data_IF_513734178850
#
_entry.id   IF_513734178850
#
_cell.length_a   1.000
_cell.length_b   1.000
_cell.length_c   1.000
_cell.angle_alpha   90.00
_cell.angle_beta   90.00
_cell.angle_gamma   90.00
#
_symmetry.space_group_name_H-M   'P 1'
#
loop_
_entity.id
_entity.type
_entity.pdbx_description
1 polymer ?
#
# COMPACT_ATOMS: atom_id res chain seq x y z
N UNK A 1 22.52 17.54 9.26
CA UNK A 1 21.74 17.60 7.91
C UNK A 1 20.14 17.17 8.23
N UNK A 2 19.39 18.08 7.84
CA UNK A 2 17.74 18.08 8.25
C UNK A 2 17.19 16.98 7.21
N UNK A 3 16.38 16.20 7.64
CA UNK A 3 15.50 15.34 6.37
C UNK A 3 14.70 15.91 6.30
N UNK A 4 14.06 15.80 5.24
CA UNK A 4 12.77 16.84 4.55
C UNK A 4 11.79 15.61 4.31
N UNK A 5 10.70 15.79 4.98
CA UNK A 5 9.63 14.60 4.85
C UNK A 5 8.49 15.33 4.20
N UNK A 6 7.71 14.51 4.02
CA UNK A 6 6.13 14.95 3.29
C UNK A 6 5.71 13.48 4.21
N UNK A 7 3.94 13.85 4.10
CA UNK A 7 3.19 13.26 5.18
C UNK A 7 1.99 13.21 4.13
N UNK A 8 1.60 12.02 4.22
CA UNK A 8 0.62 11.77 2.93
C UNK A 8 -0.71 10.83 3.50
N UNK A 9 -1.60 11.16 4.34
CA UNK A 9 -2.75 10.35 5.19
C UNK A 9 -4.03 11.10 4.77
N UNK A 10 -5.12 10.54 4.49
CA UNK A 10 -6.52 11.03 4.57
C UNK A 10 -7.06 11.53 5.57
N UNK A 11 -6.74 11.09 6.70
CA UNK A 11 -7.22 10.80 8.17
C UNK A 11 -6.06 12.43 8.46
N UNK A 12 -7.09 14.14 8.49
CA UNK A 12 -6.85 14.88 9.08
C UNK A 12 -5.65 15.06 10.76
N UNK A 13 -6.51 14.41 11.52
CA UNK A 13 -5.98 14.30 12.26
C UNK A 13 -4.30 13.42 12.58
N UNK A 14 -4.68 12.21 12.30
CA UNK A 14 -3.49 11.13 12.38
C UNK A 14 -2.38 11.89 11.64
N UNK A 15 -2.01 12.88 10.47
CA UNK A 15 -1.36 13.16 9.66
C UNK A 15 -0.84 14.51 10.55
N UNK A 16 -1.64 15.66 11.30
CA UNK A 16 -1.06 16.26 12.36
C UNK A 16 -0.47 15.98 13.41
N UNK A 17 -0.80 15.06 13.90
CA UNK A 17 -0.20 14.03 14.67
C UNK A 17 1.03 13.65 14.55
N UNK A 18 1.21 12.83 13.80
CA UNK A 18 2.66 12.48 13.06
C UNK A 18 3.55 13.64 13.05
N UNK A 19 2.82 14.85 11.78
CA UNK A 19 3.75 15.86 11.40
C UNK A 19 4.32 16.47 12.71
N UNK A 20 3.62 16.48 14.24
CA UNK A 20 4.01 17.13 15.31
C UNK A 20 5.10 16.40 15.94
N UNK A 21 4.93 14.93 16.21
CA UNK A 21 6.08 13.89 16.72
C UNK A 21 7.11 13.95 15.83
N UNK A 22 7.29 14.18 14.67
CA UNK A 22 8.49 14.09 13.83
C UNK A 22 9.05 15.27 13.89
N UNK A 23 8.18 16.50 14.06
CA UNK A 23 8.89 17.60 14.44
C UNK A 23 9.55 18.06 15.74
N UNK A 24 9.30 16.86 16.61
CA UNK A 24 10.43 16.91 17.71
C UNK A 24 11.85 16.62 17.51
N UNK A 25 11.81 15.73 16.04
CA UNK A 25 13.41 15.15 16.13
C UNK A 25 14.04 16.32 15.52
N UNK A 26 15.64 16.95 15.87
CA UNK A 26 16.11 18.47 15.69
C UNK A 26 16.58 18.08 14.51
N UNK A 27 16.52 17.00 13.57
CA UNK A 27 17.19 16.34 12.14
C UNK A 27 15.64 15.94 10.99
N UNK A 28 14.73 16.05 11.45
CA UNK A 28 13.79 15.85 11.06
C UNK A 28 13.10 17.24 10.08
N UNK A 29 12.26 16.98 9.26
CA UNK A 29 11.36 18.57 8.96
C UNK A 29 10.11 17.90 8.12
N UNK A 30 9.33 18.38 8.43
CA UNK A 30 7.67 18.13 7.25
C UNK A 30 7.93 19.29 6.96
N UNK A 31 7.72 19.09 5.73
CA UNK A 31 8.31 20.15 4.26
C UNK A 31 6.59 20.44 3.78
N UNK A 32 6.02 18.89 3.80
CA UNK A 32 4.38 19.11 3.19
C UNK A 32 3.73 17.79 3.85
N UNK A 33 2.60 18.33 3.82
CA UNK A 33 1.53 17.61 4.03
C UNK A 33 0.29 17.48 3.07
N UNK A 34 -0.13 16.25 2.80
CA UNK A 34 -1.10 16.31 1.77
C UNK A 34 -2.37 14.91 2.07
N UNK A 35 -3.48 15.49 1.69
CA UNK A 35 -4.45 14.55 2.16
C UNK A 35 -5.20 13.34 1.01
N UNK A 36 -4.24 13.73 0.14
CA UNK A 36 -5.11 12.20 -0.99
C UNK A 36 -3.90 11.83 -2.10
N UNK A 37 -3.64 11.08 -2.22
CA UNK A 37 -2.27 10.10 -3.38
C UNK A 37 -1.74 10.65 -4.23
N UNK A 38 -3.09 11.24 -5.12
CA UNK A 38 -2.73 11.37 -6.55
C UNK A 38 -2.23 13.45 -6.44
N UNK A 39 -1.44 13.76 -4.96
CA UNK A 39 -1.22 15.17 -4.69
C UNK A 39 0.11 15.21 -4.37
N UNK A 40 0.85 13.80 -4.18
CA UNK A 40 2.36 13.39 -3.24
C UNK A 40 3.04 13.70 -4.82
N UNK A 41 3.13 13.46 -5.65
CA UNK A 41 3.65 13.35 -6.92
C UNK A 41 4.30 14.39 -6.90
N UNK A 42 3.60 15.91 -7.08
CA UNK A 42 3.82 17.12 -7.50
C UNK A 42 4.05 17.73 -6.07
N UNK A 43 3.54 17.34 -4.91
CA UNK A 43 4.10 18.01 -3.48
C UNK A 43 5.20 17.48 -3.01
N UNK A 44 6.29 16.26 -3.69
CA UNK A 44 7.40 15.43 -3.44
C UNK A 44 8.37 16.47 -4.31
N UNK A 45 7.82 16.72 -5.24
CA UNK A 45 9.14 18.08 -6.37
C UNK A 45 9.00 19.03 -5.84
N UNK A 46 7.89 19.31 -5.41
CA UNK A 46 7.65 21.37 -5.33
C UNK A 46 8.14 22.00 -3.44
N UNK A 47 8.19 20.29 -3.26
CA UNK A 47 8.89 20.54 -1.51
C UNK A 47 10.71 20.18 -1.50
N UNK A 48 10.78 19.24 -2.36
CA UNK A 48 12.16 19.14 -2.46
C UNK A 48 12.02 17.41 -0.99
N UNK A 49 10.95 16.81 -1.13
CA UNK A 49 10.97 15.92 0.21
C UNK A 49 12.29 14.57 -0.33
N UNK A 50 12.58 14.07 1.03
CA UNK A 50 13.30 12.94 0.78
C UNK A 50 13.04 11.42 1.25
N UNK A 51 11.96 12.04 1.82
CA UNK A 51 11.16 10.90 2.79
C UNK A 51 9.69 10.99 2.62
N UNK A 52 9.11 10.16 1.80
CA UNK A 52 7.69 10.66 1.79
C UNK A 52 7.05 9.40 2.31
N UNK A 53 6.03 9.23 3.86
CA UNK A 53 5.48 8.77 4.95
C UNK A 53 4.06 8.42 4.01
N UNK A 54 3.63 7.71 3.42
CA UNK A 54 2.48 7.32 2.66
C UNK A 54 1.58 6.08 3.70
N UNK A 55 -0.12 6.86 4.00
CA UNK A 55 -0.75 5.70 4.36
C UNK A 55 -0.90 4.81 2.73
N UNK A 56 -1.78 3.71 2.95
CA UNK A 56 -2.24 2.78 2.41
C UNK A 56 -3.48 3.44 1.55
N UNK A 57 -4.28 4.47 2.41
CA UNK A 57 -5.60 4.03 2.52
C UNK A 57 -5.87 5.42 2.14
N UNK A 58 -5.91 6.11 0.84
CA UNK A 58 -5.86 7.26 0.36
C UNK A 58 -6.80 7.47 -0.91
N UNK A 59 -8.06 8.62 -0.49
CA UNK A 59 -8.45 9.18 -2.18
C UNK A 59 -7.56 9.79 -3.47
N UNK A 60 -8.07 8.87 -4.47
CA UNK A 60 -7.18 9.67 -5.77
C UNK A 60 -6.20 8.66 -6.45
N UNK A 61 -5.16 8.26 -5.52
CA UNK A 61 -4.70 6.95 -5.74
C UNK A 61 -4.15 6.26 -4.34
N UNK A 62 -3.60 5.38 -4.59
CA UNK A 62 -3.72 4.17 -2.89
C UNK A 62 -1.96 4.10 -2.54
N UNK A 63 -1.65 4.20 -1.40
CA UNK A 63 0.32 4.38 -1.25
C UNK A 63 0.97 3.47 -1.88
N UNK A 64 0.27 1.90 -2.15
CA UNK A 64 1.28 1.77 -2.87
C UNK A 64 1.53 1.79 -4.45
N UNK A 65 0.58 2.69 -4.99
CA UNK A 65 0.40 3.06 -6.36
C UNK A 65 1.25 3.90 -5.97
N UNK A 66 1.10 4.96 -5.20
CA UNK A 66 2.54 6.48 -4.96
C UNK A 66 3.62 5.95 -5.01
N UNK A 67 4.15 5.05 -3.94
CA UNK A 67 5.07 4.58 -3.87
C UNK A 67 6.12 4.19 -5.23
N UNK A 68 5.03 3.32 -6.38
CA UNK A 68 5.59 2.87 -7.72
C UNK A 68 6.02 4.36 -8.02
N UNK A 69 4.68 5.51 -8.18
CA UNK A 69 5.08 6.46 -8.74
C UNK A 69 6.11 7.22 -8.46
N UNK A 70 6.67 7.01 -7.39
CA UNK A 70 8.21 8.54 -6.89
C UNK A 70 9.00 7.47 -7.32
N UNK A 71 9.19 6.26 -7.05
CA UNK A 71 10.42 5.01 -7.48
C UNK A 71 10.59 5.51 -8.94
N UNK A 72 9.53 5.46 -9.42
CA UNK A 72 9.97 5.45 -11.20
C UNK A 72 10.19 7.50 -11.65
N UNK A 73 9.31 8.27 -10.73
CA UNK A 73 9.68 9.73 -11.19
C UNK A 73 10.69 10.63 -10.38
N UNK A 74 10.44 10.26 -9.26
CA UNK A 74 11.57 11.11 -8.36
C UNK A 74 12.35 10.22 -7.19
N UNK A 75 13.05 9.31 -8.23
CA UNK A 75 14.09 8.63 -7.46
C UNK A 75 14.72 9.08 -6.22
N UNK A 76 15.20 10.40 -6.06
CA UNK A 76 16.02 10.74 -4.98
C UNK A 76 14.70 10.63 -3.78
N UNK A 77 13.47 10.60 -3.69
CA UNK A 77 12.58 10.68 -2.96
C UNK A 77 11.88 9.31 -2.59
N UNK A 78 12.48 8.85 -1.38
CA UNK A 78 11.81 7.37 -0.99
C UNK A 78 10.21 7.14 0.17
N UNK A 79 10.13 6.17 -0.25
CA UNK A 79 9.01 5.62 0.10
C UNK A 79 8.93 4.84 1.57
N UNK A 80 8.27 5.13 2.35
CA UNK A 80 7.74 4.22 3.44
C UNK A 80 6.54 4.39 3.95
N UNK A 81 5.92 3.17 3.43
CA UNK A 81 4.47 2.80 4.00
C UNK A 81 4.14 3.38 5.43
N UNK A 82 3.08 3.62 5.93
CA UNK A 82 2.50 4.13 7.99
C UNK A 82 1.16 3.78 7.07
N UNK A 83 0.80 2.69 8.21
CA UNK A 83 -0.57 1.87 7.69
C UNK A 83 -1.10 1.35 8.86
N UNK A 84 -2.54 1.70 9.40
CA UNK A 84 -3.22 1.03 10.55
C UNK A 84 -3.22 -0.44 10.31
N UNK A 85 -3.26 -1.46 9.31
CA UNK A 85 -3.31 -2.48 9.49
C UNK A 85 -2.20 -3.33 8.51
N UNK A 86 -1.11 -3.71 9.11
CA UNK A 86 0.04 -4.42 8.43
C UNK A 86 -0.13 -5.88 7.80
N UNK A 87 -1.16 -6.05 7.05
CA UNK A 87 -1.79 -7.22 6.09
C UNK A 87 -0.46 -7.96 5.15
N UNK A 88 0.31 -8.76 5.15
CA UNK A 88 1.12 -10.10 4.92
C UNK A 88 0.87 -9.18 3.06
N UNK A 89 -0.17 -9.50 2.86
CA UNK A 89 -0.45 -9.12 1.27
C UNK A 89 0.26 -7.54 0.98
N UNK A 90 0.04 -6.18 1.70
CA UNK A 90 -0.34 -5.02 2.05
C UNK A 90 1.69 -4.72 1.97
N UNK A 91 2.24 -5.72 2.28
CA UNK A 91 3.78 -5.19 2.76
C UNK A 91 4.44 -6.13 1.22
N UNK A 92 4.31 -7.14 0.86
CA UNK A 92 4.41 -7.49 -0.32
C UNK A 92 4.48 -6.82 -1.51
N UNK A 93 3.47 -6.52 -1.79
CA UNK A 93 2.64 -5.24 -3.23
C UNK A 93 3.69 -3.61 -2.96
N UNK A 94 3.76 -3.43 -1.38
CA UNK A 94 4.50 -2.19 -1.51
C UNK A 94 5.88 -2.83 -1.94
N UNK A 95 6.69 -3.37 -1.51
CA UNK A 95 8.18 -3.64 -2.01
C UNK A 95 8.45 -3.69 -2.83
N UNK A 96 6.97 -4.18 -3.18
CA UNK A 96 7.01 -4.47 -5.19
C UNK A 96 6.76 -3.17 -6.33
N UNK A 97 6.49 -2.66 -5.57
CA UNK A 97 6.16 -1.32 -5.90
C UNK A 97 7.30 -0.32 -5.64
N UNK A 98 8.31 -0.37 -4.91
CA UNK A 98 9.45 -0.46 -4.99
C UNK A 98 10.19 0.70 -3.12
N UNK A 99 9.00 0.60 -2.02
CA UNK A 99 8.73 0.78 -1.60
C UNK A 99 10.02 0.70 -0.59
N UNK A 100 10.73 1.39 0.39
CA UNK A 100 11.77 1.39 1.76
C UNK A 100 11.48 1.05 2.79
N UNK A 101 10.46 1.06 2.96
CA UNK A 101 9.77 0.44 4.10
C UNK A 101 8.51 0.65 4.23
N UNK A 102 7.73 -0.43 5.60
CA UNK A 102 6.87 -0.85 5.95
C UNK A 102 6.44 -1.00 7.27
N UNK A 103 5.50 0.11 7.79
CA UNK A 103 5.23 0.02 9.46
C UNK A 103 4.47 0.26 9.61
N UNK A 104 3.47 0.10 10.89
CA UNK A 104 2.35 0.22 11.18
C UNK A 104 2.49 1.17 11.72
N UNK A 105 1.21 1.96 12.12
CA UNK A 105 0.45 3.18 12.94
C UNK A 105 0.47 3.35 14.29
N UNK A 106 0.54 1.97 14.91
CA UNK A 106 0.88 1.98 16.28
C UNK A 106 2.48 1.86 16.92
N UNK A 107 3.39 1.67 15.93
CA UNK A 107 4.85 2.02 15.81
C UNK A 107 5.48 3.11 16.58
N UNK A 108 5.78 3.03 17.81
CA UNK A 108 6.46 4.24 18.76
C UNK A 108 6.82 5.44 17.76
N UNK A 109 6.66 7.16 18.13
CA UNK A 109 7.43 8.14 17.29
C UNK A 109 8.70 8.03 16.96
N UNK A 110 9.39 7.39 18.32
CA UNK A 110 11.16 7.22 18.14
C UNK A 110 11.16 6.35 17.38
N UNK A 111 10.46 4.82 16.90
CA UNK A 111 10.96 4.23 16.04
C UNK A 111 10.88 4.27 14.97
N UNK A 112 9.31 5.16 14.32
CA UNK A 112 9.05 6.07 12.56
C UNK A 112 10.00 6.90 12.71
N UNK A 113 10.84 7.31 13.83
CA UNK A 113 11.64 8.50 14.00
C UNK A 113 12.85 7.40 13.25
N UNK A 114 13.59 6.85 13.70
CA UNK A 114 14.71 5.86 13.38
C UNK A 114 14.45 4.98 11.82
N UNK A 115 12.94 4.48 11.26
CA UNK A 115 12.83 4.02 10.13
C UNK A 115 13.07 4.65 9.23
N UNK A 116 12.34 6.19 9.43
CA UNK A 116 12.76 7.33 8.20
C UNK A 116 14.19 7.76 8.51
N UNK A 117 15.34 7.55 9.08
CA UNK A 117 16.45 7.90 9.29
C UNK A 117 17.52 6.66 8.17
N UNK A 118 16.66 5.23 8.89
CA UNK A 118 16.98 4.20 7.90
C UNK A 118 16.57 4.34 6.45
N UNK A 119 15.38 4.55 5.94
CA UNK A 119 15.41 4.65 4.50
C UNK A 119 15.48 5.78 3.69
N UNK A 120 15.94 7.11 4.70
CA UNK A 120 16.83 8.02 4.11
C UNK A 120 18.06 7.66 3.93
N UNK A 121 18.93 6.69 4.15
CA UNK A 121 20.27 6.15 4.32
C UNK A 121 20.27 5.18 2.92
N UNK A 122 19.09 4.82 3.06
CA UNK A 122 18.77 3.46 1.56
C UNK A 122 18.89 2.02 2.56
N UNK A 123 18.41 2.06 3.72
CA UNK A 123 18.11 1.02 3.89
C UNK A 123 16.69 0.39 3.91
N UNK A 124 16.57 -1.01 3.75
CA UNK A 124 15.21 -1.58 3.77
C UNK A 124 14.48 -1.62 5.38
N UNK A 125 13.26 -1.08 5.57
CA UNK A 125 12.81 -1.18 6.80
C UNK A 125 11.43 -1.69 7.05
N UNK A 126 11.33 -2.63 7.50
CA UNK A 126 9.80 -3.59 7.38
C UNK A 126 10.03 -4.57 8.87
N UNK A 127 8.83 -4.48 9.63
CA UNK A 127 8.53 -4.93 10.84
C UNK A 127 8.85 -6.43 10.90
N UNK A 128 9.72 -6.96 11.38
CA UNK A 128 10.13 -8.50 11.52
C UNK A 128 8.50 -9.17 11.72
N UNK A 129 7.68 -9.37 12.61
CA UNK A 129 6.86 -9.98 12.76
C UNK A 129 5.68 -10.05 11.14
N UNK A 130 5.49 -8.47 10.51
CA UNK A 130 5.02 -8.53 9.37
C UNK A 130 6.06 -9.20 8.54
N UNK A 131 7.30 -8.92 8.27
CA UNK A 131 8.10 -10.06 7.77
C UNK A 131 7.87 -11.28 7.48
N UNK A 132 7.80 -11.88 8.70
CA UNK A 132 7.34 -13.15 8.81
C UNK A 132 6.02 -13.74 8.65
N UNK A 133 5.13 -13.12 9.05
CA UNK A 133 3.91 -13.70 8.05
C UNK A 133 3.74 -13.41 6.73
N UNK A 134 4.46 -12.61 6.16
CA UNK A 134 4.16 -12.48 4.32
C UNK A 134 5.17 -13.77 3.81
N UNK A 135 5.89 -14.04 4.79
CA UNK A 135 6.71 -15.40 4.23
C UNK A 135 5.51 -16.78 4.14
N UNK A 136 4.87 -16.77 5.50
CA UNK A 136 4.21 -17.70 5.47
C UNK A 136 2.52 -17.80 4.66
N UNK A 137 2.45 -16.43 4.29
CA UNK A 137 1.51 -16.76 3.09
C UNK A 137 1.57 -17.01 2.00
N UNK A 138 2.69 -17.53 1.38
CA UNK A 138 2.55 -18.17 0.14
C UNK A 138 2.92 -17.40 -0.84
N UNK A 139 2.84 -17.73 -1.89
CA UNK A 139 3.13 -17.44 -3.35
C UNK A 139 1.90 -17.16 -3.54
N UNK A 140 1.58 -15.77 -4.43
CA UNK A 140 -0.27 -15.65 -5.32
C UNK A 140 -0.57 -16.46 -5.46
N UNK A 141 -1.82 -17.57 -5.65
CA UNK A 141 -2.26 -18.67 -6.23
C UNK A 141 -3.08 -18.13 -7.54
N UNK A 142 -3.15 -17.32 -7.49
CA UNK A 142 -4.06 -16.45 -8.78
C UNK A 142 -3.22 -15.41 -9.89
N UNK A 143 -4.18 -16.31 -11.05
CA UNK A 143 -3.79 -15.46 -12.45
C UNK A 143 -3.95 -14.46 -12.62
N UNK A 144 -3.15 -13.43 -13.54
CA UNK A 144 -3.74 -11.93 -13.57
C UNK A 144 -5.29 -11.86 -14.26
N UNK A 145 -5.70 -12.89 -14.82
CA UNK A 145 -7.47 -12.53 -15.21
C UNK A 145 -8.16 -13.65 -13.76
N UNK A 146 -7.76 -14.58 -13.23
CA UNK A 146 -8.67 -14.06 -11.90
C UNK A 146 -8.31 -13.17 -11.10
N UNK A 147 -7.62 -12.44 -10.42
CA UNK A 147 -7.60 -11.77 -9.92
C UNK A 147 -8.40 -10.24 -10.64
N UNK A 148 -8.29 -10.14 -12.01
CA UNK A 148 -8.76 -8.98 -12.60
C UNK A 148 -10.61 -9.27 -12.17
N UNK A 149 -11.04 -10.42 -12.22
CA UNK A 149 -12.52 -10.83 -12.27
C UNK A 149 -12.91 -10.75 -10.81
N UNK A 150 -12.00 -11.08 -9.74
CA UNK A 150 -11.90 -11.42 -8.31
C UNK A 150 -11.99 -9.92 -8.09
N UNK A 151 -11.31 -8.84 -8.28
CA UNK A 151 -11.65 -7.08 -8.00
C UNK A 151 -13.03 -6.79 -8.15
N UNK A 152 -13.64 -7.10 -9.36
CA UNK A 152 -15.32 -6.62 -10.04
C UNK A 152 -16.01 -7.59 -8.60
N UNK A 153 -15.43 -8.21 -8.34
CA UNK A 153 -16.33 -8.96 -7.12
C UNK A 153 -16.56 -8.85 -5.62
N UNK A 154 -15.51 -7.69 -5.59
CA UNK A 154 -15.79 -7.36 -4.14
C UNK A 154 -17.21 -6.69 -3.95
N UNK A 155 -17.36 -5.96 -4.48
CA UNK A 155 -18.76 -5.41 -4.20
C UNK A 155 -19.52 -6.57 -4.40
N UNK A 156 -19.81 -7.57 -4.43
CA UNK A 156 -20.93 -8.51 -4.85
C UNK A 156 -21.59 -8.33 -6.56
N UNK A 157 -20.73 -7.52 -7.25
CA UNK A 157 -21.35 -7.47 -8.88
C UNK A 157 -22.05 -8.52 -9.60
N UNK A 158 -23.24 -8.89 -10.19
CA UNK A 158 -23.67 -9.59 -10.88
C UNK A 158 -22.90 -10.55 -11.96
N UNK A 159 -22.45 -11.60 -12.45
CA UNK A 159 -21.72 -12.21 -13.45
C UNK A 159 -21.47 -11.32 -14.55
N UNK A 160 -22.98 -10.72 -14.89
CA UNK A 160 -23.10 -10.32 -16.11
C UNK A 160 -22.35 -8.85 -16.00
N UNK A 161 -22.23 -7.96 -15.20
CA UNK A 161 -21.69 -7.17 -14.73
C UNK A 161 -20.22 -7.11 -15.05
N UNK A 162 -19.56 -8.23 -14.04
CA UNK A 162 -18.28 -8.31 -14.27
C UNK A 162 -18.04 -8.70 -15.61
N UNK A 163 -18.52 -9.36 -16.40
CA UNK A 163 -18.33 -9.93 -17.68
C UNK A 163 -18.02 -8.42 -18.53
N UNK A 164 -18.93 -7.44 -18.85
CA UNK A 164 -19.06 -6.53 -19.53
C UNK A 164 -18.02 -5.50 -18.87
N UNK A 165 -17.61 -5.36 -17.65
CA UNK A 165 -16.45 -4.55 -17.24
C UNK A 165 -15.02 -5.35 -17.16
N UNK A 166 -14.29 -6.74 -17.47
CA UNK A 166 -13.36 -7.06 -17.82
C UNK A 166 -13.33 -7.72 -19.06
N UNK A 167 -14.20 -7.45 -20.06
CA UNK A 167 -14.61 -7.78 -21.30
C UNK A 167 -14.46 -9.34 -21.60
N UNK A 168 -15.14 -10.01 -20.99
CA UNK A 168 -14.70 -11.55 -21.33
C UNK A 168 -16.22 -11.94 -21.34
N UNK A 169 -16.91 -13.10 -21.79
CA UNK A 169 -18.02 -13.61 -21.79
C UNK A 169 -18.44 -14.49 -20.45
N UNK A 170 -19.74 -14.37 -19.97
CA UNK A 170 -20.36 -14.59 -18.52
C UNK A 170 -19.65 -16.16 -18.35
N UNK A 171 -19.53 -16.84 -18.80
CA UNK A 171 -18.88 -18.47 -19.41
C UNK A 171 -17.74 -18.38 -18.48
N UNK A 172 -16.62 -17.56 -19.14
CA UNK A 172 -15.51 -17.33 -18.67
C UNK A 172 -14.84 -16.96 -16.82
N UNK A 173 -15.98 -15.73 -17.24
CA UNK A 173 -16.21 -14.92 -15.92
C UNK A 173 -16.24 -16.22 -15.07
N UNK A 174 -17.35 -17.42 -15.16
CA UNK A 174 -17.84 -18.40 -14.53
C UNK A 174 -16.77 -19.08 -14.10
N UNK A 175 -15.49 -19.78 -15.07
CA UNK A 175 -15.04 -20.46 -14.83
C UNK A 175 -13.68 -19.60 -14.09
N UNK A 176 -13.30 -18.46 -14.60
CA UNK A 176 -12.10 -17.51 -13.19
C UNK A 176 -12.99 -17.87 -11.75
N UNK A 177 -14.00 -17.18 -11.62
CA UNK A 177 -14.72 -17.52 -10.35
C UNK A 177 -14.67 -18.94 -9.72
N UNK A 178 -14.37 -19.71 -10.48
CA UNK A 178 -14.55 -20.77 -9.97
C UNK A 178 -13.37 -21.21 -9.65
N UNK A 179 -12.20 -21.29 -10.47
CA UNK A 179 -11.04 -21.37 -10.28
C UNK A 179 -10.57 -20.53 -8.54
N UNK A 180 -11.18 -19.46 -9.04
CA UNK A 180 -9.98 -18.89 -7.74
C UNK A 180 -11.17 -19.07 -6.17
N UNK A 181 -12.12 -19.76 -5.97
CA UNK A 181 -13.28 -20.03 -5.13
C UNK A 181 -11.90 -21.16 -4.56
N UNK A 182 -11.41 -22.26 -5.56
CA UNK A 182 -10.81 -23.39 -5.29
C UNK A 182 -9.32 -22.94 -4.68
N UNK A 183 -8.71 -22.14 -5.74
CA UNK A 183 -7.57 -21.53 -5.01
C UNK A 183 -7.72 -21.11 -3.63
N UNK A 184 -8.67 -20.30 -3.57
CA UNK A 184 -8.60 -19.44 -1.97
C UNK A 184 -9.24 -20.03 -0.72
N UNK A 185 -9.72 -21.87 -1.22
CA UNK A 185 -10.33 -22.26 -0.46
C UNK A 185 -11.46 -21.83 0.19
N UNK A 186 -12.34 -21.28 -0.22
CA UNK A 186 -13.31 -20.50 0.06
C UNK A 186 -14.66 -21.11 -0.65
N UNK A 187 -15.88 -20.75 -0.52
CA UNK A 187 -17.30 -20.73 -0.83
C UNK A 187 -17.89 -20.23 -1.49
N UNK A 188 -17.02 -18.91 -1.53
CA UNK A 188 -18.28 -17.93 -2.44
C UNK A 188 -16.99 -16.82 -2.69
N UNK A 189 -17.56 -16.31 -4.41
CA UNK A 189 -16.74 -15.75 -4.67
C UNK A 189 -16.59 -13.86 -4.44
N UNK A 190 -17.50 -13.66 -3.51
CA UNK A 190 -16.97 -12.32 -2.45
C UNK A 190 -16.25 -12.80 -1.46
N UNK A 191 -16.38 -13.94 -0.81
CA UNK A 191 -15.42 -14.56 0.24
C UNK A 191 -14.20 -14.82 -0.45
N UNK A 192 -13.88 -15.47 -1.54
CA UNK A 192 -12.68 -15.53 -2.04
C UNK A 192 -12.21 -14.31 -2.66
N UNK A 193 -12.90 -13.03 -3.08
CA UNK A 193 -12.69 -11.72 -3.14
C UNK A 193 -11.55 -11.33 -1.69
N UNK A 194 -12.68 -11.37 -0.62
CA UNK A 194 -12.40 -10.61 0.61
C UNK A 194 -10.71 -11.54 1.12
N UNK A 195 -11.03 -12.73 0.87
CA UNK A 195 -9.47 -13.36 1.48
C UNK A 195 -8.25 -12.65 0.48
N UNK A 196 -8.57 -12.83 -0.96
CA UNK A 196 -7.87 -12.58 -1.75
C UNK A 196 -7.21 -11.44 -1.51
N UNK A 197 -7.89 -10.35 -1.52
CA UNK A 197 -7.63 -8.71 -0.59
C UNK A 197 -6.83 -8.74 0.67
N UNK A 198 -7.41 -10.06 1.64
CA UNK A 198 -6.57 -9.66 2.60
C UNK A 198 -5.12 -10.56 2.54
N UNK A 199 -4.94 -10.89 1.76
CA UNK A 199 -3.90 -11.89 1.56
C UNK A 199 -2.89 -11.11 0.64
N UNK A 200 -3.33 -10.21 0.03
CA UNK A 200 -2.63 -8.91 -0.62
C UNK A 200 -2.43 -9.75 -2.39
N UNK A 201 -3.48 -10.41 -2.81
CA UNK A 201 -3.32 -11.43 -4.14
C UNK A 201 -3.98 -10.35 -5.05
N UNK A 202 -5.18 -9.11 -4.52
CA UNK A 202 -5.84 -8.30 -5.74
C UNK A 202 -5.09 -6.94 -5.44
#
# INVERSE_FOLDING_TARGET
MTIRLLLADDQALVRGALAALLGLEPDLEVVAEVGRGDEVLAAARDSGAQVCLLDIEMPGADGIEVARQLTASVPCCRSLIVTTFGRPGYLRRALYAGASGFVVKDTPARELAEAVRKVHAGLRVVDPTLAAESIVGGPNPLTDRERDVLREALEGAPVATIAGRVHLSQGTVRNYLSAAIGKTGTTTRVEAARVAQQRGWL
#
